data_IF_874564577057
#
_entry.id   IF_874564577057
#
_cell.length_a   1.000
_cell.length_b   1.000
_cell.length_c   1.000
_cell.angle_alpha   90.00
_cell.angle_beta   90.00
_cell.angle_gamma   90.00
#
_symmetry.space_group_name_H-M   'P 1'
#
loop_
_entity.id
_entity.type
_entity.pdbx_description
1 polymer ?
#
# COMPACT_ATOMS: atom_id res chain seq x y z
N UNK A 1 -29.78 87.99 -25.06
CA UNK A 1 -29.51 87.84 -24.17
C UNK A 1 -29.69 86.97 -22.97
N UNK A 2 -28.90 86.08 -22.55
CA UNK A 2 -29.57 85.31 -21.56
C UNK A 2 -30.55 84.76 -21.35
N UNK A 3 -31.12 83.44 -20.96
CA UNK A 3 -30.72 82.45 -19.80
C UNK A 3 -30.82 81.24 -19.87
N UNK A 4 -29.92 79.94 -19.59
CA UNK A 4 -30.74 78.42 -19.43
C UNK A 4 -31.61 78.10 -19.08
N UNK A 5 -32.43 77.15 -19.31
CA UNK A 5 -33.11 76.06 -18.17
C UNK A 5 -32.77 74.75 -18.87
N UNK A 6 -32.98 73.53 -18.07
CA UNK A 6 -33.01 72.01 -17.90
C UNK A 6 -34.05 71.69 -18.66
N UNK A 7 -33.75 70.31 -18.90
CA UNK A 7 -34.72 69.83 -19.50
C UNK A 7 -35.11 68.01 -20.06
N UNK A 8 -34.29 67.09 -19.61
CA UNK A 8 -34.04 65.43 -20.13
C UNK A 8 -33.88 65.10 -21.13
N UNK A 9 -33.51 63.96 -21.21
CA UNK A 9 -32.93 63.02 -22.16
C UNK A 9 -32.65 61.95 -21.47
N UNK A 10 -33.55 60.59 -21.97
CA UNK A 10 -33.76 59.40 -21.48
C UNK A 10 -32.24 58.30 -21.88
N UNK A 11 -31.25 57.58 -21.76
CA UNK A 11 -30.49 56.99 -21.86
C UNK A 11 -30.20 55.86 -21.04
N UNK A 12 -31.02 54.75 -20.84
CA UNK A 12 -31.14 53.58 -19.73
C UNK A 12 -31.66 52.31 -19.42
N UNK A 13 -32.07 52.16 -20.90
CA UNK A 13 -32.93 50.63 -21.16
C UNK A 13 -32.07 49.88 -22.18
N UNK A 14 -30.85 49.68 -22.45
CA UNK A 14 -29.95 49.30 -22.94
C UNK A 14 -29.52 48.39 -22.47
N UNK A 15 -29.09 48.59 -21.11
CA UNK A 15 -28.04 47.81 -20.36
C UNK A 15 -28.23 46.38 -19.54
N UNK A 16 -29.35 46.54 -19.12
CA UNK A 16 -30.23 45.92 -18.20
C UNK A 16 -29.97 43.96 -19.01
N UNK A 17 -30.59 44.29 -20.17
CA UNK A 17 -30.44 43.55 -21.15
C UNK A 17 -29.70 42.25 -20.75
N UNK A 18 -28.73 43.40 -21.79
CA UNK A 18 -27.39 42.50 -21.61
C UNK A 18 -26.59 41.58 -20.45
N UNK A 19 -26.93 42.06 -19.07
CA UNK A 19 -26.22 41.90 -18.28
C UNK A 19 -27.52 40.54 -17.90
N UNK A 20 -28.25 40.01 -17.68
CA UNK A 20 -29.39 39.17 -17.37
C UNK A 20 -28.60 38.17 -18.12
N UNK A 21 -28.33 38.86 -19.28
CA UNK A 21 -27.75 37.43 -20.34
C UNK A 21 -26.72 36.77 -20.02
N UNK A 22 -25.88 37.23 -19.67
CA UNK A 22 -24.28 36.82 -18.97
C UNK A 22 -24.24 36.75 -17.63
N UNK A 23 -25.05 36.83 -16.50
CA UNK A 23 -24.94 36.17 -14.94
C UNK A 23 -26.09 34.79 -15.64
N UNK A 24 -27.15 34.34 -16.73
CA UNK A 24 -27.82 33.35 -16.97
C UNK A 24 -26.75 32.21 -17.68
N UNK A 25 -25.46 33.13 -18.21
CA UNK A 25 -24.44 32.32 -18.50
C UNK A 25 -23.18 31.49 -18.05
N UNK A 26 -23.33 32.32 -16.61
CA UNK A 26 -22.15 31.83 -15.04
C UNK A 26 -22.92 30.91 -14.52
N UNK A 27 -23.68 30.49 -14.14
CA UNK A 27 -24.49 29.72 -13.49
C UNK A 27 -24.72 28.02 -14.16
N UNK A 28 -23.79 27.19 -15.04
CA UNK A 28 -23.63 25.85 -14.98
C UNK A 28 -22.79 25.30 -14.05
N UNK A 29 -23.27 24.81 -12.99
CA UNK A 29 -21.99 24.06 -12.26
C UNK A 29 -22.00 22.30 -13.03
N UNK A 30 -21.14 22.20 -13.65
CA UNK A 30 -20.42 21.02 -13.74
C UNK A 30 -20.61 21.14 -16.09
N UNK A 31 -19.59 21.19 -16.41
CA UNK A 31 -18.70 19.98 -17.55
C UNK A 31 -17.16 19.53 -17.59
N UNK A 32 -17.44 18.57 -16.73
CA UNK A 32 -15.84 18.48 -17.00
C UNK A 32 -15.84 16.98 -17.34
N UNK A 33 -17.14 16.35 -17.72
CA UNK A 33 -17.91 15.19 -17.90
C UNK A 33 -18.10 15.29 -19.86
N UNK A 34 -17.56 14.59 -20.63
CA UNK A 34 -17.52 14.13 -21.77
C UNK A 34 -19.03 14.36 -23.09
N UNK A 35 -19.06 15.17 -23.55
CA UNK A 35 -20.54 15.39 -24.04
C UNK A 35 -21.55 14.20 -24.82
N UNK A 36 -21.04 13.07 -24.30
CA UNK A 36 -21.62 11.84 -24.13
C UNK A 36 -21.99 10.77 -23.65
N UNK A 37 -21.20 11.52 -22.31
CA UNK A 37 -21.32 10.58 -21.38
C UNK A 37 -22.61 11.32 -19.68
N UNK A 38 -22.90 10.48 -19.01
CA UNK A 38 -23.32 11.34 -17.93
C UNK A 38 -22.11 10.83 -16.47
N UNK A 39 -21.79 11.46 -15.79
CA UNK A 39 -20.67 11.73 -14.96
C UNK A 39 -21.32 11.95 -13.80
N UNK A 40 -21.00 11.00 -12.60
CA UNK A 40 -21.66 11.53 -11.08
C UNK A 40 -19.79 11.14 -10.61
N UNK A 41 -19.91 12.07 -9.32
CA UNK A 41 -18.35 11.99 -8.90
C UNK A 41 -17.86 10.71 -8.60
N UNK A 42 -18.42 9.59 -8.60
CA UNK A 42 -17.99 8.22 -8.62
C UNK A 42 -17.96 7.05 -10.13
N UNK A 43 -18.93 7.67 -10.70
CA UNK A 43 -19.19 6.62 -11.67
C UNK A 43 -19.31 7.63 -13.28
N UNK A 44 -18.66 6.95 -14.52
CA UNK A 44 -18.96 7.68 -15.36
C UNK A 44 -20.24 6.23 -16.17
N UNK A 45 -20.77 7.11 -17.14
CA UNK A 45 -21.87 6.32 -18.20
C UNK A 45 -22.25 6.83 -19.59
N UNK A 46 -21.83 6.60 -20.57
CA UNK A 46 -22.03 6.59 -22.03
C UNK A 46 -23.03 5.43 -22.69
N UNK A 47 -24.52 5.46 -22.96
CA UNK A 47 -25.29 4.80 -22.66
C UNK A 47 -26.02 5.48 -24.24
N UNK A 48 -26.05 6.91 -24.53
CA UNK A 48 -26.78 7.46 -25.73
C UNK A 48 -26.31 6.44 -26.92
N UNK A 49 -27.99 5.79 -27.72
CA UNK A 49 -27.83 5.07 -29.06
C UNK A 49 -28.10 6.05 -29.88
N UNK A 50 -28.10 7.19 -30.14
CA UNK A 50 -28.04 7.82 -31.54
C UNK A 50 -26.61 8.68 -31.41
N UNK A 51 -25.88 8.82 -30.73
CA UNK A 51 -24.65 9.40 -30.80
C UNK A 51 -23.57 8.64 -30.02
N UNK A 52 -22.70 7.61 -30.72
CA UNK A 52 -21.74 6.93 -30.09
C UNK A 52 -20.81 8.01 -30.29
N UNK A 53 -19.30 6.99 -28.99
CA UNK A 53 -18.61 7.50 -28.53
C UNK A 53 -17.37 6.54 -29.65
N UNK A 54 -16.48 7.14 -29.59
CA UNK A 54 -15.49 6.81 -30.52
C UNK A 54 -13.80 6.62 -29.87
N UNK A 55 -13.92 7.09 -28.68
CA UNK A 55 -12.74 7.32 -27.78
C UNK A 55 -13.21 6.58 -26.41
N UNK A 56 -12.35 6.41 -25.51
CA UNK A 56 -12.75 5.94 -24.30
C UNK A 56 -13.17 7.43 -23.03
N UNK A 57 -14.14 7.38 -22.58
CA UNK A 57 -14.13 8.80 -22.26
C UNK A 57 -13.10 9.33 -21.35
N UNK A 58 -12.59 10.31 -21.27
CA UNK A 58 -11.68 11.21 -20.10
C UNK A 58 -12.04 12.20 -19.26
N UNK A 59 -12.23 12.81 -18.21
CA UNK A 59 -12.18 13.51 -17.49
C UNK A 59 -11.34 14.46 -17.37
N UNK A 60 -11.30 16.27 -17.37
CA UNK A 60 -10.51 17.13 -17.89
C UNK A 60 -9.18 17.18 -16.50
N UNK A 61 -10.08 16.38 -15.37
CA UNK A 61 -9.00 16.54 -13.70
C UNK A 61 -8.70 14.93 -13.65
N UNK A 62 -7.41 14.94 -13.30
CA UNK A 62 -6.63 13.76 -12.66
C UNK A 62 -7.17 13.37 -11.36
N UNK A 63 -7.43 14.30 -10.39
CA UNK A 63 -7.99 14.25 -9.19
C UNK A 63 -9.44 13.46 -9.14
N UNK A 64 -10.46 13.42 -10.30
CA UNK A 64 -11.55 13.53 -10.38
C UNK A 64 -11.48 12.05 -11.07
N UNK A 65 -10.71 11.25 -11.96
CA UNK A 65 -10.20 10.21 -12.68
C UNK A 65 -10.07 9.14 -11.31
N UNK A 66 -9.27 9.74 -10.48
CA UNK A 66 -8.69 8.70 -9.52
C UNK A 66 -10.13 8.90 -8.13
N UNK A 67 -11.15 9.47 -8.44
CA UNK A 67 -12.35 9.37 -7.79
C UNK A 67 -13.56 8.10 -8.06
N UNK A 68 -13.11 8.03 -9.60
CA UNK A 68 -14.39 7.04 -10.52
C UNK A 68 -13.76 5.37 -10.10
N UNK A 69 -14.82 4.76 -9.30
CA UNK A 69 -15.04 3.30 -9.10
C UNK A 69 -15.76 2.29 -10.09
N UNK A 70 -16.68 3.39 -10.99
CA UNK A 70 -17.53 2.58 -12.12
C UNK A 70 -17.55 2.96 -13.20
N UNK A 71 -17.32 2.58 -14.05
CA UNK A 71 -17.67 3.04 -15.47
C UNK A 71 -18.43 1.92 -16.57
N UNK A 72 -19.26 2.37 -17.30
CA UNK A 72 -20.31 1.92 -17.24
C UNK A 72 -20.83 2.06 -19.30
N UNK A 73 -20.07 1.59 -20.02
CA UNK A 73 -20.38 1.75 -21.42
C UNK A 73 -21.25 0.46 -22.38
N UNK A 74 -22.19 1.47 -22.75
CA UNK A 74 -23.19 0.50 -23.50
C UNK A 74 -24.21 0.74 -24.61
N UNK A 75 -24.17 -0.08 -25.33
CA UNK A 75 -24.53 0.59 -26.57
C UNK A 75 -23.97 1.22 -27.91
N UNK A 76 -22.58 1.57 -27.72
CA UNK A 76 -21.51 2.53 -28.04
C UNK A 76 -21.48 2.00 -29.71
N UNK A 77 -21.78 1.75 -30.54
CA UNK A 77 -21.94 1.41 -31.99
C UNK A 77 -20.20 1.83 -32.62
N UNK A 78 -19.70 2.62 -32.25
CA UNK A 78 -18.57 3.14 -32.86
C UNK A 78 -16.94 2.69 -31.90
N UNK A 79 -17.60 2.08 -30.75
CA UNK A 79 -16.38 2.28 -29.75
C UNK A 79 -16.00 0.81 -30.52
N UNK A 80 -14.45 0.66 -30.55
CA UNK A 80 -13.60 -0.38 -31.19
C UNK A 80 -12.51 -0.95 -30.53
N UNK A 81 -11.88 0.01 -29.53
CA UNK A 81 -10.84 -0.42 -28.66
C UNK A 81 -10.66 0.45 -27.49
N UNK A 82 -9.80 -0.50 -26.38
CA UNK A 82 -9.29 0.06 -25.28
C UNK A 82 -7.78 -0.11 -25.05
N UNK A 83 -7.33 0.83 -25.10
CA UNK A 83 -5.65 1.04 -25.25
C UNK A 83 -4.66 1.76 -23.83
N UNK A 84 -3.54 0.92 -23.49
CA UNK A 84 -2.76 1.29 -22.71
C UNK A 84 -3.03 2.11 -21.83
N UNK A 85 -3.31 3.49 -22.01
CA UNK A 85 -3.45 4.56 -21.50
C UNK A 85 -4.91 5.50 -21.24
N UNK A 86 -6.11 4.56 -22.07
CA UNK A 86 -7.06 4.74 -22.08
C UNK A 86 -7.49 4.93 -20.22
N UNK A 87 -7.08 3.90 -19.27
CA UNK A 87 -7.88 3.80 -18.22
C UNK A 87 -6.32 4.06 -16.92
N UNK A 88 -5.31 4.28 -17.27
CA UNK A 88 -4.05 4.78 -16.21
C UNK A 88 -3.77 5.69 -15.67
N UNK A 89 -5.03 6.59 -15.27
CA UNK A 89 -5.65 7.74 -14.31
C UNK A 89 -6.62 7.03 -13.65
N UNK A 90 -7.31 5.83 -14.05
CA UNK A 90 -8.69 5.57 -13.42
C UNK A 90 -8.16 4.77 -11.84
N UNK A 91 -7.02 4.69 -11.24
CA UNK A 91 -6.39 3.65 -10.51
C UNK A 91 -7.44 3.04 -8.99
N UNK A 92 -8.32 3.77 -9.17
CA UNK A 92 -9.57 3.42 -8.00
C UNK A 92 -10.71 2.76 -8.81
N UNK A 93 -10.17 2.12 -9.90
CA UNK A 93 -11.62 1.73 -10.37
C UNK A 93 -11.46 0.38 -9.99
N UNK A 94 -12.84 -0.23 -9.85
CA UNK A 94 -13.36 -1.71 -9.70
C UNK A 94 -14.41 -2.42 -10.45
N UNK A 95 -15.03 -1.87 -11.16
CA UNK A 95 -15.83 -1.98 -12.05
C UNK A 95 -15.99 -1.55 -13.36
N UNK A 96 -15.87 -2.22 -14.69
CA UNK A 96 -15.87 -1.58 -15.66
C UNK A 96 -16.80 -2.41 -16.57
N UNK A 97 -17.76 -1.74 -17.19
CA UNK A 97 -18.47 -2.49 -18.33
C UNK A 97 -18.44 -1.87 -19.57
N UNK A 98 -18.17 -2.90 -20.81
CA UNK A 98 -18.71 -2.48 -21.78
C UNK A 98 -19.17 -3.44 -22.94
N UNK A 99 -20.41 -2.85 -22.92
CA UNK A 99 -21.53 -4.31 -23.47
C UNK A 99 -22.27 -3.53 -24.77
N UNK A 100 -22.49 -4.19 -25.55
CA UNK A 100 -22.88 -3.88 -26.61
C UNK A 100 -22.34 -2.91 -27.63
N UNK A 101 -21.41 -3.17 -27.38
CA UNK A 101 -20.62 -2.25 -28.51
C UNK A 101 -19.82 -2.82 -29.32
N UNK A 102 -18.90 -2.30 -30.30
CA UNK A 102 -17.92 -2.78 -31.44
C UNK A 102 -16.97 -3.25 -30.98
N UNK A 103 -16.21 -3.05 -29.95
CA UNK A 103 -15.19 -3.59 -29.28
C UNK A 103 -14.35 -4.76 -29.41
N UNK A 104 -13.58 -4.61 -30.80
CA UNK A 104 -12.74 -5.46 -31.35
C UNK A 104 -11.17 -6.11 -30.37
N UNK A 105 -10.59 -4.99 -29.51
CA UNK A 105 -9.79 -4.85 -29.36
C UNK A 105 -9.27 -4.73 -28.05
N UNK A 106 -8.32 -4.99 -26.92
CA UNK A 106 -7.96 -4.29 -26.05
C UNK A 106 -6.68 -4.52 -25.75
N UNK A 107 -5.61 -3.88 -25.15
CA UNK A 107 -4.35 -3.96 -24.98
C UNK A 107 -3.97 -4.68 -24.00
N UNK A 108 -2.84 -5.59 -23.90
CA UNK A 108 -2.18 -6.33 -22.98
C UNK A 108 -2.53 -5.51 -21.34
N UNK A 109 -1.60 -4.43 -21.42
CA UNK A 109 -1.37 -3.35 -20.75
C UNK A 109 -2.22 -2.55 -19.97
N UNK A 110 -3.74 -2.75 -20.97
CA UNK A 110 -5.32 -1.92 -20.70
C UNK A 110 -5.32 -1.71 -18.79
N UNK A 111 -4.71 -2.87 -18.36
CA UNK A 111 -5.22 -3.09 -17.22
C UNK A 111 -4.35 -2.66 -15.69
N UNK A 112 -2.76 -2.50 -16.19
CA UNK A 112 -1.84 -2.27 -15.59
C UNK A 112 -1.90 -1.45 -14.55
N UNK A 113 -2.61 0.25 -14.22
CA UNK A 113 -2.67 0.82 -13.29
C UNK A 113 -3.90 0.70 -12.09
N UNK A 114 -4.84 -0.34 -12.73
CA UNK A 114 -6.50 -0.39 -12.70
C UNK A 114 -6.03 -1.72 -11.32
N UNK A 115 -4.99 -1.95 -10.24
CA UNK A 115 -5.20 -2.85 -9.24
C UNK A 115 -6.32 -3.05 -8.43
N UNK A 116 -7.02 -2.90 -8.30
CA UNK A 116 -8.56 -3.04 -7.89
C UNK A 116 -9.72 -3.03 -8.68
N UNK A 117 -9.72 -3.22 -9.61
CA UNK A 117 -10.50 -3.87 -10.92
C UNK A 117 -10.98 -5.43 -10.50
N UNK A 118 -11.63 -5.58 -10.45
CA UNK A 118 -12.56 -6.43 -10.17
C UNK A 118 -13.65 -7.04 -10.53
N UNK A 119 -14.69 -6.49 -11.19
CA UNK A 119 -15.87 -6.59 -12.27
C UNK A 119 -15.44 -6.42 -13.22
N UNK A 120 -15.36 -7.01 -14.54
CA UNK A 120 -16.00 -6.44 -15.73
C UNK A 120 -16.44 -7.40 -16.31
N UNK A 121 -17.22 -6.62 -17.27
CA UNK A 121 -18.02 -7.13 -17.90
C UNK A 121 -17.70 -6.70 -19.56
N UNK A 122 -17.63 -7.66 -20.54
CA UNK A 122 -17.20 -7.80 -22.02
C UNK A 122 -18.22 -8.22 -22.53
N UNK A 123 -19.60 -8.66 -22.65
CA UNK A 123 -20.44 -9.04 -23.01
C UNK A 123 -21.12 -8.32 -24.44
N UNK A 124 -21.73 -8.98 -25.24
CA UNK A 124 -21.88 -8.88 -26.20
C UNK A 124 -21.24 -7.55 -27.54
N UNK A 125 -19.96 -7.96 -27.46
CA UNK A 125 -18.97 -7.07 -28.47
C UNK A 125 -18.66 -7.95 -29.32
N UNK A 126 -17.43 -7.61 -30.52
CA UNK A 126 -16.83 -7.87 -31.45
C UNK A 126 -15.49 -8.79 -30.96
N UNK A 127 -15.31 -9.35 -29.60
CA UNK A 127 -13.80 -9.58 -29.34
C UNK A 127 -13.20 -11.11 -29.88
N UNK A 128 -12.11 -11.13 -30.83
CA UNK A 128 -11.67 -12.21 -31.22
C UNK A 128 -10.76 -13.10 -30.47
N UNK A 129 -9.95 -12.72 -29.78
CA UNK A 129 -8.90 -12.62 -28.99
C UNK A 129 -8.77 -11.73 -27.80
N UNK A 130 -8.53 -13.08 -26.53
CA UNK A 130 -7.95 -12.17 -25.35
C UNK A 130 -7.40 -12.51 -24.73
N UNK A 131 -5.62 -11.96 -24.39
CA UNK A 131 -5.03 -13.12 -23.63
C UNK A 131 -5.18 -12.73 -22.05
N UNK A 132 -4.73 -14.07 -21.18
CA UNK A 132 -4.73 -14.15 -19.63
C UNK A 132 -3.58 -12.94 -19.48
N UNK A 133 -2.77 -12.67 -19.76
CA UNK A 133 -1.78 -11.82 -19.45
C UNK A 133 -2.43 -10.50 -19.12
N UNK A 134 -3.28 -9.69 -20.22
CA UNK A 134 -4.24 -8.58 -19.76
C UNK A 134 -4.94 -8.35 -18.06
N UNK A 135 -4.94 -9.52 -17.60
CA UNK A 135 -5.46 -9.76 -15.91
C UNK A 135 -4.76 -10.52 -15.30
N UNK A 136 -3.46 -10.81 -15.79
CA UNK A 136 -2.62 -11.59 -14.75
C UNK A 136 -2.41 -10.93 -13.40
N UNK A 137 -2.48 -10.05 -13.21
CA UNK A 137 -2.23 -9.05 -11.94
C UNK A 137 -3.27 -8.00 -11.35
N UNK A 138 -4.87 -8.43 -11.81
CA UNK A 138 -5.50 -8.68 -11.07
C UNK A 138 -6.28 -9.65 -10.54
N UNK A 139 -7.05 -9.28 -9.40
CA UNK A 139 -8.16 -10.16 -8.52
C UNK A 139 -9.26 -10.16 -9.09
N UNK A 140 -9.84 -10.25 -10.38
CA UNK A 140 -10.86 -10.46 -11.08
C UNK A 140 -12.17 -11.22 -10.21
N UNK A 141 -13.16 -10.91 -9.39
CA UNK A 141 -13.84 -11.76 -9.58
C UNK A 141 -14.73 -12.50 -10.03
N UNK A 142 -15.24 -11.25 -11.15
CA UNK A 142 -16.41 -11.57 -12.47
C UNK A 142 -15.51 -11.36 -13.92
N UNK A 143 -15.81 -11.77 -14.40
CA UNK A 143 -15.23 -12.08 -15.90
C UNK A 143 -16.37 -12.17 -16.73
N UNK A 144 -17.23 -11.57 -17.74
CA UNK A 144 -17.92 -11.65 -18.36
C UNK A 144 -17.89 -11.63 -20.15
N UNK A 145 -17.84 -12.90 -20.89
CA UNK A 145 -17.40 -12.85 -22.44
C UNK A 145 -18.59 -13.12 -22.97
N UNK A 146 -19.41 -13.73 -22.44
CA UNK A 146 -20.48 -13.91 -23.94
C UNK A 146 -20.99 -13.13 -24.39
N UNK A 147 -21.57 -13.93 -26.25
CA UNK A 147 -22.17 -13.10 -26.64
C UNK A 147 -20.48 -12.28 -27.83
N UNK A 148 -19.02 -12.62 -27.71
CA UNK A 148 -18.39 -12.52 -28.45
C UNK A 148 -17.98 -13.49 -29.92
N UNK A 149 -17.28 -12.55 -30.61
CA UNK A 149 -17.15 -13.58 -31.53
C UNK A 149 -15.42 -14.55 -31.47
N UNK A 150 -15.28 -14.86 -30.52
CA UNK A 150 -13.82 -15.13 -30.00
C UNK A 150 -13.59 -16.59 -30.90
N UNK A 151 -12.75 -16.39 -31.25
CA UNK A 151 -11.91 -17.97 -32.16
C UNK A 151 -11.27 -18.90 -31.76
N UNK A 152 -11.78 -19.73 -32.11
CA UNK A 152 -11.33 -21.16 -31.03
C UNK A 152 -10.03 -21.43 -31.38
N UNK A 153 -9.15 -20.99 -30.83
CA UNK A 153 -7.42 -20.42 -31.07
C UNK A 153 -7.22 -20.72 -29.74
N UNK A 154 -5.60 -20.97 -29.57
CA UNK A 154 -5.04 -21.95 -28.59
C UNK A 154 -5.17 -20.45 -27.39
N UNK A 155 -4.82 -19.51 -27.84
CA UNK A 155 -4.80 -17.95 -27.23
C UNK A 155 -6.15 -17.48 -25.97
N UNK A 156 -7.19 -18.77 -26.58
CA UNK A 156 -8.47 -18.32 -25.98
C UNK A 156 -8.78 -19.37 -24.63
N UNK A 157 -7.81 -20.59 -24.94
CA UNK A 157 -8.10 -21.52 -24.23
C UNK A 157 -8.27 -21.52 -22.39
N UNK A 158 -7.11 -20.13 -22.31
CA UNK A 158 -7.09 -20.03 -21.08
C UNK A 158 -8.14 -19.92 -20.27
N UNK A 159 -9.50 -19.48 -21.01
CA UNK A 159 -10.76 -18.81 -20.52
C UNK A 159 -11.53 -20.27 -19.91
N UNK A 160 -11.00 -21.65 -20.91
CA UNK A 160 -11.61 -23.04 -19.82
C UNK A 160 -11.14 -22.76 -18.29
N UNK A 161 -10.05 -22.67 -18.06
CA UNK A 161 -9.40 -22.86 -17.10
C UNK A 161 -9.94 -21.76 -15.98
N UNK A 162 -10.46 -20.77 -16.13
CA UNK A 162 -11.20 -19.77 -15.32
C UNK A 162 -12.45 -20.11 -14.98
N UNK A 163 -12.42 -19.92 -13.40
CA UNK A 163 -13.62 -20.56 -12.59
C UNK A 163 -14.82 -19.41 -13.04
N UNK A 164 -14.94 -18.65 -13.65
CA UNK A 164 -15.92 -17.77 -13.75
C UNK A 164 -17.89 -18.74 -13.82
N UNK A 165 -18.64 -18.38 -13.44
CA UNK A 165 -20.17 -19.06 -13.64
C UNK A 165 -20.54 -19.08 -14.99
N UNK A 166 -19.61 -18.67 -16.09
CA UNK A 166 -20.31 -18.34 -17.33
C UNK A 166 -19.23 -18.89 -17.96
N UNK A 167 -17.90 -19.79 -17.50
CA UNK A 167 -17.00 -20.49 -18.20
C UNK A 167 -17.47 -21.11 -18.73
N UNK A 168 -18.46 -22.22 -18.34
CA UNK A 168 -19.03 -23.05 -19.16
C UNK A 168 -20.49 -23.10 -20.67
N UNK A 169 -20.50 -21.36 -20.53
CA UNK A 169 -21.54 -20.53 -22.07
C UNK A 169 -20.08 -20.38 -22.87
N UNK A 170 -19.24 -20.44 -22.97
CA UNK A 170 -18.45 -19.45 -23.70
C UNK A 170 -18.36 -20.34 -24.85
N UNK A 171 -18.67 -19.91 -26.40
CA UNK A 171 -18.53 -19.93 -27.29
C UNK A 171 -17.52 -19.52 -28.14
N UNK A 172 -16.67 -20.24 -29.21
CA UNK A 172 -15.94 -20.33 -30.22
C UNK A 172 -16.54 -20.52 -31.50
N UNK A 173 -15.86 -19.34 -32.51
CA UNK A 173 -15.80 -20.17 -34.29
C UNK A 173 -14.83 -20.96 -34.42
N UNK A 174 -14.97 -21.57 -34.95
CA UNK A 174 -13.87 -22.55 -36.16
C UNK A 174 -13.85 -21.33 -37.71
N UNK A 175 -12.44 -21.97 -37.95
CA UNK A 175 -12.42 -21.64 -39.66
C UNK A 175 -13.46 -22.00 -40.34
N UNK A 176 -14.10 -21.68 -41.05
CA UNK A 176 -15.82 -22.02 -41.82
C UNK A 176 -17.10 -21.35 -40.72
N UNK A 177 -17.08 -20.81 -39.68
CA UNK A 177 -18.37 -20.35 -39.19
C UNK A 177 -19.09 -21.01 -38.22
N UNK A 178 -18.51 -22.44 -37.62
CA UNK A 178 -19.05 -23.06 -36.85
C UNK A 178 -19.08 -23.01 -35.16
N UNK A 179 -19.58 -23.02 -34.77
CA UNK A 179 -19.74 -22.53 -33.44
C UNK A 179 -19.47 -23.92 -32.40
N UNK A 180 -18.66 -23.66 -31.44
CA UNK A 180 -17.95 -24.82 -30.56
C UNK A 180 -18.25 -24.34 -29.35
N UNK A 181 -18.73 -24.66 -28.00
CA UNK A 181 -18.45 -24.76 -26.66
C UNK A 181 -16.78 -25.11 -26.29
N UNK A 182 -16.33 -23.51 -26.23
CA UNK A 182 -14.60 -23.39 -25.48
C UNK A 182 -14.67 -24.64 -24.23
N UNK A 183 -14.98 -24.92 -23.31
CA UNK A 183 -15.42 -26.05 -22.62
C UNK A 183 -14.99 -27.25 -23.30
N UNK A 184 -15.61 -27.57 -24.47
CA UNK A 184 -14.76 -28.67 -24.81
C UNK A 184 -14.44 -29.12 -26.35
N UNK A 185 -13.27 -27.62 -26.27
CA UNK A 185 -12.88 -27.31 -27.42
C UNK A 185 -10.99 -28.40 -26.64
N UNK A 186 -10.73 -29.04 -27.81
CA UNK A 186 -9.38 -29.40 -27.84
C UNK A 186 -8.66 -29.17 -29.19
N UNK A 187 -7.57 -28.38 -28.95
CA UNK A 187 -6.12 -28.01 -30.37
C UNK A 187 -4.94 -28.81 -29.76
N UNK A 188 -4.45 -29.17 -30.92
CA UNK A 188 -3.37 -29.69 -31.09
C UNK A 188 -2.32 -29.22 -30.34
N UNK A 189 -1.20 -29.41 -30.04
CA UNK A 189 0.17 -28.28 -29.62
C UNK A 189 -0.40 -27.04 -28.71
N UNK A 190 -1.19 -27.19 -27.83
CA UNK A 190 -2.00 -26.19 -26.89
C UNK A 190 -2.10 -26.84 -25.35
N UNK A 191 -0.87 -27.09 -25.02
CA UNK A 191 -0.93 -27.64 -23.72
C UNK A 191 0.11 -26.33 -22.21
N UNK A 192 -0.34 -26.48 -21.10
CA UNK A 192 -0.42 -25.30 -20.43
C UNK A 192 1.11 -25.97 -20.28
N UNK A 193 2.32 -24.82 -19.73
CA UNK A 193 3.80 -24.92 -19.14
C UNK A 193 3.82 -26.09 -18.01
N UNK A 194 4.65 -26.79 -17.29
CA UNK A 194 4.37 -27.59 -16.87
C UNK A 194 5.96 -27.17 -15.97
N UNK A 195 6.20 -27.08 -15.31
CA UNK A 195 7.48 -26.24 -14.20
C UNK A 195 7.83 -27.53 -13.26
N UNK A 196 9.18 -27.80 -13.09
CA UNK A 196 9.80 -28.61 -12.30
C UNK A 196 11.46 -27.90 -11.60
N UNK A 197 11.18 -27.83 -10.89
CA UNK A 197 12.12 -27.41 -9.58
C UNK A 197 13.28 -28.34 -8.93
N UNK A 198 14.27 -28.23 -8.95
CA UNK A 198 15.08 -28.83 -8.32
C UNK A 198 16.47 -28.30 -7.55
N UNK A 199 17.09 -28.63 -6.73
CA UNK A 199 16.29 -29.37 -5.61
C UNK A 199 14.64 -28.62 -4.79
N UNK A 200 13.69 -29.59 -4.80
CA UNK A 200 12.37 -29.42 -3.56
C UNK A 200 12.72 -28.99 -2.63
N UNK A 201 13.89 -29.13 -2.03
CA UNK A 201 14.22 -28.52 -0.22
C UNK A 201 15.54 -28.41 -0.54
N UNK A 202 15.93 -26.82 -0.12
CA UNK A 202 17.16 -26.16 0.14
C UNK A 202 17.10 -25.77 1.75
N UNK A 203 18.22 -26.65 2.10
CA UNK A 203 18.57 -26.36 3.48
C UNK A 203 20.07 -26.20 3.17
N UNK A 204 20.99 -25.28 4.19
CA UNK A 204 22.14 -25.64 3.76
C UNK A 204 22.88 -24.39 4.78
N UNK A 205 24.79 -24.94 4.86
CA UNK A 205 25.00 -23.67 6.27
C UNK A 205 25.20 -22.30 5.29
N UNK A 206 25.66 -21.08 5.43
CA UNK A 206 26.10 -20.05 5.30
C UNK A 206 27.13 -20.24 4.63
N UNK A 207 27.32 -19.10 3.53
CA UNK A 207 28.77 -19.00 3.09
C UNK A 207 28.98 -20.33 2.03
N UNK A 208 28.11 -21.18 1.97
CA UNK A 208 28.01 -22.38 1.10
C UNK A 208 27.22 -22.30 -0.42
N UNK A 209 28.10 -22.39 -1.59
CA UNK A 209 27.07 -21.91 -2.55
C UNK A 209 26.00 -23.16 -3.13
N UNK A 210 24.55 -22.71 -3.74
CA UNK A 210 23.66 -23.58 -4.28
C UNK A 210 23.10 -23.29 -5.68
N UNK A 211 23.16 -24.44 -6.41
CA UNK A 211 22.58 -24.24 -8.11
C UNK A 211 20.89 -25.11 -8.06
N UNK A 212 20.01 -23.79 -8.22
CA UNK A 212 18.38 -24.68 -8.40
C UNK A 212 18.43 -24.54 -9.91
N UNK A 213 17.92 -26.23 -10.44
CA UNK A 213 17.48 -25.95 -12.10
C UNK A 213 16.09 -25.81 -12.06
N UNK A 214 15.65 -25.20 -12.92
CA UNK A 214 14.50 -25.19 -13.29
C UNK A 214 14.17 -25.73 -14.97
N UNK A 215 13.30 -26.44 -15.03
CA UNK A 215 13.13 -27.01 -16.50
C UNK A 215 11.57 -26.92 -16.42
N UNK A 216 10.91 -26.26 -17.18
CA UNK A 216 9.80 -26.23 -18.15
C UNK A 216 9.67 -26.90 -19.63
N UNK A 217 8.06 -27.26 -19.66
CA UNK A 217 7.57 -27.97 -20.73
C UNK A 217 6.15 -27.47 -21.30
N UNK A 218 5.71 -27.18 -22.55
CA UNK A 218 4.80 -27.02 -22.77
C UNK A 218 4.48 -26.38 -24.23
N UNK A 219 3.42 -26.50 -24.99
CA UNK A 219 3.55 -26.17 -26.31
C UNK A 219 2.07 -25.23 -26.10
N UNK A 220 2.41 -23.90 -26.94
CA UNK A 220 3.62 -23.20 -27.17
C UNK A 220 4.81 -23.17 -26.77
N UNK A 221 6.21 -23.01 -26.54
CA UNK A 221 7.23 -23.27 -25.93
C UNK A 221 7.05 -22.07 -25.21
N UNK A 222 6.96 -22.38 -23.57
CA UNK A 222 6.59 -21.38 -22.57
C UNK A 222 7.81 -20.53 -22.12
N UNK A 223 7.81 -19.36 -21.69
CA UNK A 223 8.89 -18.49 -21.59
C UNK A 223 9.06 -18.91 -19.89
N UNK A 224 10.42 -19.00 -19.20
CA UNK A 224 10.66 -19.35 -17.88
C UNK A 224 11.15 -17.57 -17.50
N UNK A 225 11.00 -17.20 -15.95
CA UNK A 225 11.61 -16.62 -15.48
C UNK A 225 11.08 -16.73 -13.88
N UNK A 226 12.48 -16.17 -13.25
CA UNK A 226 12.83 -16.36 -11.76
C UNK A 226 12.66 -15.21 -11.44
N UNK A 227 11.88 -15.48 -10.55
CA UNK A 227 10.17 -14.27 -9.69
C UNK A 227 11.69 -14.99 -7.81
N UNK A 228 12.52 -13.71 -7.49
CA UNK A 228 13.26 -14.20 -6.07
C UNK A 228 12.84 -12.72 -5.34
N UNK A 229 13.03 -13.15 -3.86
CA UNK A 229 13.32 -12.05 -3.06
C UNK A 229 14.20 -11.22 -3.16
N UNK A 230 14.24 -10.02 -2.52
CA UNK A 230 15.81 -9.03 -2.79
C UNK A 230 16.98 -9.96 -1.84
N UNK A 231 17.54 -10.84 -3.16
CA UNK A 231 18.77 -11.99 -1.97
C UNK A 231 20.02 -10.63 -1.84
N UNK A 232 20.32 -10.95 -0.56
CA UNK A 232 21.57 -10.32 -0.52
C UNK A 232 22.75 -11.49 -1.55
N UNK A 233 22.78 -11.86 -1.16
CA UNK A 233 23.58 -13.59 -1.85
C UNK A 233 23.83 -12.72 -3.19
N UNK A 234 24.89 -13.22 -4.04
CA UNK A 234 25.25 -12.83 -5.35
C UNK A 234 24.98 -13.96 -6.00
N UNK A 235 24.53 -13.81 -7.00
CA UNK A 235 24.02 -14.67 -7.84
C UNK A 235 23.96 -14.57 -9.10
N UNK A 236 23.78 -15.26 -10.28
CA UNK A 236 23.95 -15.83 -11.70
C UNK A 236 22.74 -16.53 -12.39
N UNK A 237 22.10 -15.94 -13.25
CA UNK A 237 21.18 -16.74 -14.33
C UNK A 237 21.70 -17.26 -15.13
N UNK A 238 21.48 -18.66 -15.68
CA UNK A 238 22.10 -19.40 -16.97
C UNK A 238 20.95 -19.90 -18.05
N UNK A 239 21.18 -20.18 -18.87
CA UNK A 239 20.40 -21.06 -19.41
C UNK A 239 19.16 -19.83 -20.19
N UNK A 240 18.46 -20.70 -20.84
CA UNK A 240 17.47 -19.96 -21.49
C UNK A 240 16.54 -20.90 -22.35
N UNK A 241 14.83 -20.12 -22.05
CA UNK A 241 13.77 -21.02 -23.05
C UNK A 241 13.68 -22.40 -22.04
N UNK A 242 13.54 -23.42 -22.61
CA UNK A 242 12.87 -24.83 -21.83
C UNK A 242 13.66 -25.18 -19.91
N UNK A 243 14.56 -24.77 -20.08
CA UNK A 243 15.91 -24.73 -18.81
C UNK A 243 16.64 -23.36 -18.46
N UNK A 244 16.65 -23.25 -17.31
CA UNK A 244 17.28 -22.44 -16.70
C UNK A 244 17.95 -22.62 -15.23
N UNK A 245 19.17 -22.28 -15.03
CA UNK A 245 19.44 -22.39 -13.66
C UNK A 245 20.18 -21.02 -12.74
N UNK A 246 19.35 -21.20 -11.90
CA UNK A 246 19.87 -20.02 -10.81
C UNK A 246 20.73 -20.79 -9.90
N UNK A 247 22.28 -19.79 -9.79
CA UNK A 247 23.67 -20.24 -8.94
C UNK A 247 23.48 -19.10 -7.79
N UNK A 248 23.31 -19.41 -6.40
CA UNK A 248 23.51 -18.53 -5.65
C UNK A 248 25.24 -19.14 -4.80
N UNK A 249 25.55 -17.83 -4.78
CA UNK A 249 27.51 -17.77 -4.33
C UNK A 249 27.56 -17.28 -2.47
N UNK A 250 28.04 -18.01 -1.84
CA UNK A 250 28.22 -17.16 -0.70
C UNK A 250 27.18 -17.40 -0.12
N UNK A 251 25.88 -17.92 0.35
CA UNK A 251 24.74 -17.73 0.60
C UNK A 251 25.12 -16.79 2.45
N UNK A 252 23.88 -15.81 2.33
CA UNK A 252 23.63 -14.86 3.55
C UNK A 252 23.02 -15.51 4.16
N UNK A 253 22.70 -15.58 5.34
CA UNK A 253 21.85 -15.62 6.35
C UNK A 253 20.49 -14.78 6.54
N UNK A 254 21.09 -13.45 5.61
CA UNK A 254 20.24 -12.59 5.66
C UNK A 254 19.04 -13.03 4.39
N UNK A 255 19.10 -14.29 3.93
CA UNK A 255 18.10 -14.92 2.72
C UNK A 255 17.45 -15.84 3.24
N UNK A 256 17.77 -16.10 4.41
CA UNK A 256 16.75 -17.53 5.31
C UNK A 256 15.40 -17.06 5.35
N UNK A 257 14.64 -18.28 4.88
CA UNK A 257 13.12 -18.22 4.63
C UNK A 257 13.01 -17.65 3.23
N UNK A 258 14.18 -16.83 2.78
CA UNK A 258 13.60 -16.07 1.31
C UNK A 258 12.63 -17.56 0.14
N UNK A 259 11.78 -17.35 -0.51
CA UNK A 259 10.78 -18.13 -1.60
C UNK A 259 11.50 -17.52 -2.83
N UNK A 260 12.02 -18.77 -3.53
CA UNK A 260 12.44 -18.90 -4.66
C UNK A 260 11.60 -19.10 -5.83
N UNK A 261 10.73 -18.61 -6.74
CA UNK A 261 10.26 -19.34 -7.52
C UNK A 261 10.48 -18.86 -8.86
N UNK A 262 10.39 -20.19 -9.34
CA UNK A 262 10.50 -20.48 -10.91
C UNK A 262 9.33 -20.31 -11.84
N UNK A 263 8.85 -19.49 -12.69
CA UNK A 263 7.63 -19.11 -12.92
C UNK A 263 7.84 -19.57 -14.35
N UNK A 264 6.68 -19.77 -15.09
CA UNK A 264 6.55 -19.97 -16.75
C UNK A 264 5.29 -20.41 -17.11
N UNK A 265 5.47 -19.07 -18.35
CA UNK A 265 4.72 -18.90 -19.00
C UNK A 265 4.14 -19.27 -20.46
N UNK A 266 3.40 -19.66 -20.65
CA UNK A 266 3.01 -19.42 -22.49
C UNK A 266 1.45 -18.64 -23.00
N UNK A 267 1.10 -18.84 -24.58
CA UNK A 267 -0.28 -18.03 -24.75
C UNK A 267 -2.26 -19.05 -24.12
N UNK A 268 -1.76 -20.23 -22.96
CA UNK A 268 -2.41 -20.77 -22.72
C UNK A 268 -2.61 -20.30 -21.31
N UNK A 269 -1.50 -20.09 -20.56
CA UNK A 269 -1.52 -20.16 -19.08
C UNK A 269 -0.17 -19.88 -18.47
N UNK A 270 -0.16 -20.19 -17.10
CA UNK A 270 0.85 -19.98 -16.67
C UNK A 270 1.00 -21.30 -15.45
N UNK A 271 2.49 -21.36 -15.14
CA UNK A 271 2.68 -22.68 -13.85
C UNK A 271 3.96 -21.88 -13.09
N UNK A 272 4.38 -22.37 -11.74
CA UNK A 272 5.00 -21.91 -10.94
C UNK A 272 5.43 -22.95 -10.15
N UNK A 273 6.70 -22.98 -9.83
CA UNK A 273 7.45 -23.71 -8.80
C UNK A 273 8.28 -23.26 -8.05
N UNK A 274 8.18 -23.10 -6.35
CA UNK A 274 8.78 -22.65 -5.48
C UNK A 274 9.51 -23.59 -4.96
N UNK A 275 10.83 -22.85 -3.87
CA UNK A 275 11.80 -23.81 -2.69
C UNK A 275 11.67 -21.93 -1.85
N UNK A 276 11.65 -22.63 -0.82
CA UNK A 276 12.26 -21.27 0.63
C UNK A 276 13.76 -21.99 0.90
N UNK A 277 14.44 -21.34 1.11
CA UNK A 277 16.09 -21.11 1.48
C UNK A 277 15.77 -21.20 2.94
N UNK A 278 16.78 -22.54 3.55
CA UNK A 278 16.70 -22.65 5.02
C UNK A 278 18.20 -22.65 4.93
N UNK A 279 18.69 -21.64 5.70
CA UNK A 279 20.27 -21.24 5.43
C UNK A 279 20.69 -21.00 6.81
N UNK A 280 21.68 -21.97 7.94
CA UNK A 280 21.94 -22.18 8.69
C UNK A 280 23.00 -21.65 9.40
N UNK A 281 22.78 -20.66 10.49
CA UNK A 281 24.17 -19.98 10.68
C UNK A 281 23.97 -19.63 12.48
N UNK A 282 25.21 -19.53 12.60
CA UNK A 282 25.46 -19.52 14.29
C UNK A 282 25.01 -17.83 14.63
N UNK A 283 24.48 -17.99 15.90
CA UNK A 283 23.37 -16.96 16.33
C UNK A 283 24.67 -15.70 16.65
N UNK A 284 23.74 -14.28 16.28
CA UNK A 284 24.26 -13.18 16.13
C UNK A 284 23.26 -12.16 17.34
N UNK A 285 23.56 -11.74 17.95
CA UNK A 285 23.35 -10.69 18.89
C UNK A 285 23.48 -8.95 18.13
N UNK A 286 22.21 -8.87 17.16
CA UNK A 286 22.27 -7.72 16.98
C UNK A 286 22.32 -5.87 17.66
N UNK A 287 21.63 -6.36 18.61
CA UNK A 287 21.45 -5.45 20.02
C UNK A 287 21.35 -6.05 21.11
N UNK A 288 22.20 -5.09 22.43
CA UNK A 288 21.78 -5.60 23.34
C UNK A 288 21.71 -3.84 24.18
N UNK A 289 20.54 -3.55 24.65
CA UNK A 289 20.14 -2.08 25.19
C UNK A 289 20.65 -2.08 26.69
N UNK A 290 20.29 -0.54 26.94
CA UNK A 290 20.54 -0.23 28.36
C UNK A 290 18.86 -0.35 29.01
N UNK A 291 18.99 -0.34 30.54
CA UNK A 291 17.76 -0.91 30.87
C UNK A 291 16.64 -0.08 31.09
N UNK A 292 15.38 -0.57 30.19
CA UNK A 292 14.51 0.91 30.44
C UNK A 292 13.72 0.26 31.64
N UNK A 293 12.84 0.91 32.41
CA UNK A 293 12.25 1.16 33.30
C UNK A 293 10.84 1.24 32.61
N UNK A 294 9.51 0.77 32.59
CA UNK A 294 8.63 0.36 31.99
C UNK A 294 7.40 -0.42 32.99
N UNK A 295 6.83 -0.16 34.14
CA UNK A 295 6.71 -1.16 34.66
C UNK A 295 6.89 -1.52 35.18
N UNK A 296 8.24 -2.80 34.75
CA UNK A 296 8.89 -3.81 34.93
C UNK A 296 10.13 -3.21 34.42
N UNK A 297 11.35 -3.57 34.92
CA UNK A 297 13.02 -3.49 34.44
C UNK A 297 13.21 -4.21 33.00
N UNK A 298 13.45 -3.96 32.17
CA UNK A 298 13.55 -4.74 31.28
C UNK A 298 15.02 -4.37 30.49
N UNK A 299 16.04 -5.11 30.39
CA UNK A 299 16.91 -5.04 29.50
C UNK A 299 16.96 -5.63 28.04
N UNK A 300 16.94 -4.63 26.90
CA UNK A 300 16.06 -5.31 25.69
C UNK A 300 17.38 -5.76 24.41
N UNK A 301 16.82 -7.01 24.00
CA UNK A 301 17.74 -7.48 23.24
C UNK A 301 17.12 -7.91 21.86
N UNK A 302 18.14 -7.92 20.90
CA UNK A 302 17.72 -8.77 19.39
C UNK A 302 18.83 -9.77 18.61
N UNK A 303 18.68 -10.92 18.77
CA UNK A 303 19.63 -12.18 18.44
C UNK A 303 18.70 -12.78 17.40
N UNK A 304 19.82 -12.60 16.07
CA UNK A 304 19.58 -13.94 15.04
C UNK A 304 19.99 -14.68 15.25
N UNK A 305 19.16 -16.36 14.61
CA UNK A 305 19.90 -17.35 14.52
C UNK A 305 19.06 -18.73 14.35
N UNK A 306 19.47 -19.79 13.07
CA UNK A 306 19.15 -20.51 12.20
C UNK A 306 19.83 -21.43 12.67
N UNK A 307 19.42 -23.55 13.30
CA UNK A 307 18.49 -22.78 14.13
C UNK A 307 18.33 -21.96 15.39
N UNK A 308 17.33 -21.92 15.81
CA UNK A 308 17.07 -21.19 17.21
C UNK A 308 17.68 -21.33 18.46
N UNK A 309 18.15 -20.12 18.53
CA UNK A 309 19.56 -20.42 19.98
C UNK A 309 19.13 -20.15 21.01
N UNK A 310 19.40 -21.17 22.05
CA UNK A 310 19.27 -21.33 22.99
C UNK A 310 20.29 -19.91 24.00
N UNK A 311 19.15 -18.73 24.79
CA UNK A 311 19.45 -18.22 25.41
C UNK A 311 19.93 -18.35 26.95
N UNK A 312 21.23 -17.54 27.54
CA UNK A 312 21.53 -17.73 28.83
C UNK A 312 22.07 -15.82 29.16
N UNK A 313 22.02 -15.88 30.41
CA UNK A 313 22.79 -14.41 31.13
C UNK A 313 23.53 -15.07 31.98
N UNK A 314 25.15 -13.64 31.98
CA UNK A 314 25.57 -13.81 33.52
C UNK A 314 25.53 -12.81 33.63
N UNK A 315 25.17 -12.15 35.46
CA UNK A 315 25.65 -10.87 35.81
C UNK A 315 26.80 -11.30 36.55
N UNK A 316 27.97 -10.16 36.46
CA UNK A 316 28.94 -10.39 36.37
C UNK A 316 30.18 -11.73 36.76
N UNK A 317 29.51 -12.61 35.70
CA UNK A 317 30.80 -13.61 35.45
C UNK A 317 29.89 -14.65 35.96
N UNK A 318 29.15 -14.69 36.55
CA UNK A 318 28.00 -15.84 37.22
C UNK A 318 26.74 -15.60 36.53
N UNK A 319 26.68 -17.16 36.11
CA UNK A 319 24.94 -17.22 35.71
C UNK A 319 23.86 -16.85 36.86
N UNK A 320 22.96 -16.25 35.84
CA UNK A 320 22.29 -15.20 36.47
C UNK A 320 20.45 -16.76 36.18
N UNK A 321 20.18 -17.14 37.80
CA UNK A 321 19.21 -18.19 37.70
C UNK A 321 18.12 -17.55 37.29
N UNK A 322 17.09 -17.62 36.35
CA UNK A 322 15.81 -17.70 36.01
C UNK A 322 15.00 -17.87 36.75
N UNK A 323 13.73 -17.18 37.39
CA UNK A 323 13.03 -17.35 38.12
C UNK A 323 11.50 -16.39 37.90
N UNK A 324 10.67 -16.10 39.00
CA UNK A 324 9.51 -15.42 38.71
C UNK A 324 10.24 -13.62 38.76
N UNK A 325 10.81 -13.49 39.37
CA UNK A 325 11.03 -12.09 38.78
C UNK A 325 12.45 -11.92 38.29
N UNK A 326 13.18 -12.70 37.72
CA UNK A 326 14.31 -12.42 36.51
C UNK A 326 13.98 -13.20 35.58
N UNK A 327 13.63 -12.88 34.50
CA UNK A 327 13.78 -14.32 33.52
C UNK A 327 13.51 -13.29 32.03
N UNK A 328 14.08 -14.00 30.47
CA UNK A 328 14.10 -13.72 29.91
C UNK A 328 12.94 -14.15 29.00
N UNK A 329 12.06 -13.01 28.36
CA UNK A 329 11.07 -12.80 27.51
C UNK A 329 11.17 -12.66 26.00
N UNK A 330 10.68 -13.57 25.24
CA UNK A 330 10.64 -13.16 23.86
C UNK A 330 9.04 -12.81 23.14
N UNK A 331 9.02 -11.25 22.87
CA UNK A 331 8.22 -10.37 22.42
C UNK A 331 8.18 -10.50 21.15
N UNK A 332 8.93 -10.54 19.95
CA UNK A 332 8.19 -10.29 18.47
C UNK A 332 9.46 -11.32 17.86
N UNK A 333 8.86 -11.86 16.94
CA UNK A 333 9.88 -12.35 15.62
C UNK A 333 9.69 -11.58 14.19
N UNK A 334 10.50 -10.74 13.76
CA UNK A 334 10.56 -9.92 12.83
C UNK A 334 11.94 -9.82 12.26
N UNK A 335 12.05 -10.12 11.08
CA UNK A 335 13.29 -9.58 9.74
C UNK A 335 14.37 -10.49 10.24
N UNK A 336 13.84 -12.07 10.79
CA UNK A 336 14.79 -13.00 11.15
C UNK A 336 15.11 -13.14 12.32
N UNK A 337 14.91 -12.16 13.05
CA UNK A 337 15.40 -11.83 14.35
C UNK A 337 14.62 -12.47 15.44
N UNK A 338 15.37 -12.51 17.05
CA UNK A 338 14.23 -12.89 17.72
C UNK A 338 14.28 -11.41 18.80
N UNK A 339 13.03 -10.80 19.36
CA UNK A 339 13.08 -9.77 20.00
C UNK A 339 12.80 -9.74 21.64
N UNK A 340 13.05 -9.34 22.17
CA UNK A 340 12.68 -9.51 23.84
C UNK A 340 13.48 -8.69 24.71
N UNK A 341 13.74 -9.05 26.01
CA UNK A 341 14.43 -8.45 27.13
C UNK A 341 14.57 -9.74 28.27
N UNK A 342 15.67 -9.19 28.68
CA UNK A 342 15.86 -10.07 30.46
C UNK A 342 14.95 -8.95 31.26
N UNK A 343 13.76 -9.60 31.73
CA UNK A 343 12.57 -9.01 32.36
C UNK A 343 12.89 -9.01 34.13
N UNK A 344 13.24 -7.57 34.39
CA UNK A 344 13.66 -8.14 36.33
C UNK A 344 12.45 -7.12 36.68
N UNK A 345 11.43 -7.91 37.68
CA UNK A 345 10.23 -6.97 38.97
C UNK A 345 11.10 -6.80 39.90
N UNK A 346 10.81 -5.27 40.08
CA UNK A 346 11.49 -4.43 41.01
C UNK A 346 12.93 -4.67 41.59
N UNK A 347 14.05 -5.03 40.26
CA UNK A 347 15.48 -4.94 40.67
C UNK A 347 15.80 -3.92 42.00
N UNK A 348 16.60 -4.32 43.02
CA UNK A 348 17.80 -3.45 43.54
C UNK A 348 19.04 -3.32 43.27
N UNK A 349 19.87 -2.61 44.27
CA UNK A 349 21.11 -2.34 44.20
C UNK A 349 22.03 -3.41 43.81
N UNK A 350 21.58 -4.68 44.50
CA UNK A 350 22.36 -5.95 44.68
C UNK A 350 21.98 -6.69 43.27
N UNK A 351 21.57 -6.24 42.27
CA UNK A 351 20.94 -6.55 40.75
C UNK A 351 21.38 -5.34 39.65
N UNK A 352 22.43 -4.50 40.35
CA UNK A 352 23.34 -3.58 39.26
C UNK A 352 24.90 -4.56 38.77
N UNK A 353 25.05 -4.44 37.73
CA UNK A 353 26.44 -4.89 37.67
C UNK A 353 26.19 -5.47 35.63
N UNK A 354 27.33 -5.83 35.70
CA UNK A 354 27.49 -6.10 33.87
C UNK A 354 26.52 -7.67 33.39
N UNK A 355 25.96 -7.22 32.89
CA UNK A 355 24.82 -8.55 32.53
C UNK A 355 25.46 -8.91 30.60
N UNK A 356 25.17 -9.83 30.60
CA UNK A 356 25.97 -10.43 29.72
C UNK A 356 24.95 -11.85 28.99
N UNK A 357 24.56 -11.45 27.99
CA UNK A 357 23.71 -12.48 27.10
C UNK A 357 24.71 -13.01 26.73
N UNK A 358 24.49 -14.59 26.53
CA UNK A 358 24.96 -15.46 25.29
C UNK A 358 23.91 -16.15 24.67
N UNK A 359 24.27 -16.67 23.28
CA UNK A 359 23.39 -16.87 22.53
C UNK A 359 24.14 -18.16 21.72
N UNK A 360 23.33 -19.14 21.93
CA UNK A 360 24.63 -20.58 21.33
C UNK A 360 23.61 -21.65 20.46
N UNK A 361 24.14 -21.98 19.26
CA UNK A 361 23.32 -23.28 18.41
C UNK A 361 24.50 -24.18 17.80
N UNK A 362 24.43 -24.98 17.04
CA UNK A 362 25.20 -25.87 16.87
C UNK A 362 25.87 -25.13 15.64
N UNK A 363 25.82 -24.41 15.62
CA UNK A 363 27.02 -23.84 14.67
C UNK A 363 28.11 -22.84 15.16
N UNK A 364 27.58 -22.32 16.57
CA UNK A 364 28.63 -21.75 16.66
C UNK A 364 27.80 -20.80 18.16
N UNK A 365 28.25 -20.06 18.81
CA UNK A 365 27.98 -19.09 20.09
C UNK A 365 28.48 -17.32 19.98
N UNK A 366 27.60 -16.48 20.66
CA UNK A 366 27.81 -15.40 20.25
C UNK A 366 27.70 -14.34 21.88
N UNK A 367 28.23 -13.66 22.31
CA UNK A 367 27.84 -12.71 23.36
C UNK A 367 28.29 -11.55 23.05
N UNK A 368 27.40 -10.84 23.81
CA UNK A 368 27.74 -9.30 24.34
C UNK A 368 26.93 -9.01 25.92
N UNK A 369 27.80 -7.74 26.50
CA UNK A 369 27.47 -7.20 27.63
C UNK A 369 27.38 -5.84 27.54
N UNK A 370 26.29 -5.33 28.42
CA UNK A 370 25.78 -4.16 29.23
C UNK A 370 25.89 -3.80 30.57
N UNK A 371 25.88 -2.90 31.11
CA UNK A 371 26.12 -2.72 32.25
C UNK A 371 24.71 -1.88 32.87
N UNK A 372 23.72 -2.25 33.33
CA UNK A 372 22.76 -1.98 34.06
C UNK A 372 22.76 -1.95 35.39
N UNK A 373 22.41 -0.52 35.79
CA UNK A 373 21.98 0.33 37.21
C UNK A 373 20.71 0.31 37.58
N UNK A 374 19.96 -0.59 38.47
CA UNK A 374 18.45 -0.26 38.82
C UNK A 374 18.59 0.71 40.14
N UNK A 375 19.54 0.99 41.33
CA UNK A 375 19.58 1.60 42.34
C UNK A 375 20.69 1.91 42.81
N UNK A 376 20.76 2.87 43.62
CA UNK A 376 22.42 2.92 44.59
C UNK A 376 22.16 2.09 45.56
N UNK A 377 23.66 1.84 46.33
CA UNK A 377 23.71 1.38 47.38
C UNK A 377 24.07 2.21 48.59
N UNK A 378 23.43 1.76 49.17
CA UNK A 378 22.42 2.42 50.59
C UNK A 378 24.32 2.79 51.34
N UNK A 379 25.28 2.12 51.35
CA UNK A 379 26.55 2.32 52.19
C UNK A 379 27.84 2.56 51.43
N UNK A 380 27.49 3.30 50.37
CA UNK A 380 28.44 4.14 49.83
C UNK A 380 29.16 5.44 50.53
N UNK A 381 29.37 5.25 51.65
CA UNK A 381 29.86 5.91 52.50
C UNK A 381 31.46 6.62 52.72
N UNK A 382 31.45 7.54 51.52
CA UNK A 382 32.13 8.67 51.24
C UNK A 382 31.68 10.47 51.51
N UNK A 383 30.79 10.16 52.25
CA UNK A 383 30.25 11.23 52.63
C UNK A 383 30.90 11.60 54.35
N UNK A 384 32.03 11.98 54.75
CA UNK A 384 32.34 13.08 55.64
C UNK A 384 31.79 14.60 55.52
N UNK A 385 30.59 14.29 56.01
CA UNK A 385 30.22 15.73 56.08
C UNK A 385 29.43 15.63 57.41
N UNK A 386 29.25 16.27 58.57
CA UNK A 386 28.55 16.12 59.85
C UNK A 386 27.50 16.93 59.31
N UNK A 387 26.56 15.80 59.65
CA UNK A 387 24.72 17.11 60.14
C UNK A 387 24.68 17.82 60.94
N UNK A 388 25.36 18.94 60.75
CA UNK A 388 24.80 20.55 61.32
C UNK A 388 23.30 20.54 61.19
N UNK A 389 22.73 20.68 61.78
CA UNK A 389 21.50 20.80 61.44
C UNK A 389 21.67 22.91 62.81
N UNK A 390 21.59 23.89 61.52
CA UNK A 390 21.39 25.03 62.24
C UNK A 390 20.12 25.80 61.59
N UNK A 391 19.45 25.82 62.55
CA UNK A 391 17.90 26.17 62.64
C UNK A 391 18.43 27.82 61.95
N UNK A 392 18.62 28.75 61.48
CA UNK A 392 18.58 29.88 61.25
C UNK A 392 17.26 30.35 60.29
N UNK A 393 16.66 30.77 60.59
CA UNK A 393 15.34 31.45 59.55
C UNK A 393 16.12 31.85 58.26
N UNK A 394 15.38 32.10 56.68
CA UNK A 394 14.93 33.10 56.24
C UNK A 394 14.76 32.73 54.47
N UNK A 395 13.92 31.84 54.74
CA UNK A 395 13.33 31.43 53.36
C UNK A 395 12.64 32.44 52.84
N UNK A 396 12.81 33.22 52.24
CA UNK A 396 11.70 33.74 51.21
C UNK A 396 11.58 32.73 50.13
N UNK A 397 10.43 32.55 49.57
CA UNK A 397 9.54 31.81 48.68
C UNK A 397 10.11 31.61 47.14
N UNK A 398 11.62 30.71 47.16
CA UNK A 398 11.47 30.73 45.61
C UNK A 398 10.23 30.58 44.81
N UNK A 399 10.05 30.98 43.52
CA UNK A 399 8.72 30.97 42.73
C UNK A 399 9.32 29.26 42.19
N UNK A 400 8.11 28.78 41.46
CA UNK A 400 8.01 27.78 40.48
C UNK A 400 8.97 27.53 39.61
N UNK A 401 9.55 26.50 39.21
CA UNK A 401 10.92 26.27 38.59
C UNK A 401 10.04 26.65 36.94
N UNK A 402 11.11 27.74 35.92
CA UNK A 402 10.14 28.21 35.19
C UNK A 402 10.06 27.26 33.82
N UNK A 403 10.77 26.10 33.93
CA UNK A 403 10.25 25.10 33.47
C UNK A 403 9.10 24.61 33.01
N UNK A 404 8.93 24.16 34.63
CA UNK A 404 7.25 23.66 34.74
C UNK A 404 6.45 24.77 33.71
N UNK A 405 6.46 26.09 33.91
CA UNK A 405 5.50 27.15 33.38
C UNK A 405 5.23 27.22 32.18
N UNK A 406 6.63 26.57 31.42
CA UNK A 406 6.88 26.39 30.25
C UNK A 406 6.06 25.38 29.47
N UNK A 407 6.28 24.13 30.70
CA UNK A 407 5.51 22.79 29.91
C UNK A 407 4.11 23.37 29.64
N UNK A 408 3.51 23.63 30.90
CA UNK A 408 1.48 23.87 31.16
C UNK A 408 1.69 24.95 30.12
N UNK A 409 2.17 25.78 29.76
CA UNK A 409 2.09 26.66 28.81
C UNK A 409 1.85 25.68 27.57
N UNK A 410 2.73 25.22 27.40
CA UNK A 410 2.71 24.70 25.85
C UNK A 410 1.83 23.43 25.56
N UNK A 411 1.60 22.99 27.07
CA UNK A 411 0.51 22.07 27.01
C UNK A 411 -0.96 22.73 26.96
N UNK A 412 -1.08 23.89 27.60
CA UNK A 412 -2.04 24.41 27.56
C UNK A 412 -2.26 25.13 25.59
N UNK A 413 -1.29 25.76 25.24
CA UNK A 413 -1.35 25.99 23.84
C UNK A 413 -1.68 24.94 22.94
N UNK A 414 -0.91 23.64 23.03
CA UNK A 414 -1.80 22.64 22.18
C UNK A 414 -2.61 21.95 22.40
N UNK A 415 -3.49 21.75 23.22
CA UNK A 415 -4.86 21.56 23.98
C UNK A 415 -5.73 22.74 23.22
N UNK A 416 -5.54 23.96 23.53
CA UNK A 416 -6.27 24.55 22.38
C UNK A 416 -6.35 24.73 21.23
N UNK A 417 -4.90 24.92 20.73
CA UNK A 417 -5.18 24.21 18.79
C UNK A 417 -6.11 23.23 18.73
N UNK A 418 -5.79 22.04 19.68
CA UNK A 418 -6.18 20.89 19.30
C UNK A 418 -7.73 20.93 19.08
N UNK A 419 -8.30 21.33 20.31
CA UNK A 419 -10.00 21.57 21.04
C UNK A 419 -10.46 22.91 19.46
N UNK A 420 -9.46 23.80 19.21
CA UNK A 420 -10.05 24.71 17.94
C UNK A 420 -10.03 24.13 17.13
N UNK A 421 -8.84 23.15 16.01
CA UNK A 421 -9.24 22.28 15.03
C UNK A 421 -10.35 21.75 15.26
N UNK A 422 -10.67 20.75 16.41
CA UNK A 422 -11.79 19.58 16.28
C UNK A 422 -13.10 20.52 16.39
N UNK A 423 -13.37 21.87 16.98
CA UNK A 423 -14.34 22.52 16.48
C UNK A 423 -14.13 22.89 15.09
N UNK A 424 -13.03 23.49 14.63
CA UNK A 424 -13.18 23.93 13.17
C UNK A 424 -13.69 22.86 12.15
N UNK A 425 -12.81 21.16 12.42
CA UNK A 425 -13.61 19.62 11.56
C UNK A 425 -14.60 19.76 11.62
N UNK A 426 -15.75 20.54 13.19
CA UNK A 426 -16.90 20.36 13.48
C UNK A 426 -17.75 21.45 12.89
N UNK A 427 -17.76 22.45 12.58
CA UNK A 427 -17.94 23.75 12.07
C UNK A 427 -18.00 22.83 10.15
N UNK A 428 -16.55 22.70 9.84
CA UNK A 428 -16.63 21.85 8.35
C UNK A 428 -17.53 20.92 8.29
N UNK A 429 -17.47 20.08 9.25
CA UNK A 429 -18.76 18.92 8.81
C UNK A 429 -19.91 19.08 9.05
N UNK A 430 -20.63 20.13 10.15
CA UNK A 430 -22.03 20.35 10.33
C UNK A 430 -22.40 21.46 9.34
N UNK A 431 -21.73 22.26 9.08
CA UNK A 431 -22.17 23.60 8.62
C UNK A 431 -21.83 23.60 6.54
N UNK A 432 -21.79 21.88 6.44
CA UNK A 432 -22.05 21.71 4.88
C UNK A 432 -23.42 21.08 4.81
N UNK A 433 -23.79 20.43 6.26
CA UNK A 433 -25.84 19.99 6.26
C UNK A 433 -26.24 21.48 6.60
N UNK A 434 -26.27 22.69 7.17
CA UNK A 434 -27.37 23.37 7.72
C UNK A 434 -28.01 24.09 6.56
N UNK A 435 -29.27 23.28 6.95
CA UNK A 435 -30.29 23.89 5.74
C UNK A 435 -31.04 25.33 6.45
N UNK A 436 -30.90 26.15 7.07
CA UNK A 436 -30.90 27.17 7.69
C UNK A 436 -30.46 28.77 6.83
N UNK A 437 -30.72 29.29 6.07
CA UNK A 437 -30.17 30.67 5.94
C UNK A 437 -30.60 31.88 6.47
N UNK A 438 -29.93 32.70 6.86
CA UNK A 438 -30.09 33.77 7.91
C UNK A 438 -29.24 34.85 7.01
N UNK A 439 -30.69 35.66 6.57
CA UNK A 439 -29.98 36.56 6.25
C UNK A 439 -29.97 37.72 6.84
N UNK A 440 -28.93 38.69 6.85
CA UNK A 440 -28.71 39.93 6.83
C UNK A 440 -28.84 41.23 8.40
N UNK A 441 -27.91 41.72 9.04
CA UNK A 441 -27.95 43.14 9.58
C UNK A 441 -26.37 43.69 9.29
N UNK A 442 -26.55 44.69 8.98
CA UNK A 442 -25.64 45.99 8.63
C UNK A 442 -26.15 46.78 9.84
N UNK A 443 -25.58 47.49 10.28
CA UNK A 443 -25.58 48.83 11.01
C UNK A 443 -23.97 49.65 11.16
N UNK A 444 -24.59 50.51 10.91
CA UNK A 444 -23.70 51.88 10.47
C UNK A 444 -22.50 52.47 11.54
N UNK A 445 -21.86 53.49 11.11
CA UNK A 445 -21.50 54.51 11.55
C UNK A 445 -21.04 54.93 12.89
N UNK A 446 -19.39 55.50 13.14
CA UNK A 446 -19.07 56.60 12.51
C UNK A 446 -17.89 56.66 13.33
N UNK A 447 -16.50 56.73 12.54
CA UNK A 447 -15.59 57.82 12.68
C UNK A 447 -14.67 58.29 13.45
N UNK A 448 -13.46 58.72 13.30
CA UNK A 448 -12.10 58.83 12.41
C UNK A 448 -10.78 58.51 13.23
N UNK A 449 -9.63 58.42 12.72
CA UNK A 449 -8.32 58.82 12.92
C UNK A 449 -7.73 59.46 11.93
N UNK A 450 -6.85 60.12 12.01
CA UNK A 450 -6.45 61.44 10.79
C UNK A 450 -5.08 60.37 9.99
N UNK A 451 -4.89 60.90 8.75
CA UNK A 451 -3.47 61.14 8.28
C UNK A 451 -2.74 62.67 8.60
N UNK A 452 -1.70 62.23 9.46
CA UNK A 452 -0.64 63.15 9.05
C UNK A 452 0.49 63.06 8.29
N UNK A 453 0.62 63.69 7.66
CA UNK A 453 2.31 63.02 6.70
C UNK A 453 2.91 64.43 7.35
N UNK A 454 4.44 63.71 7.61
CA UNK A 454 5.05 64.50 7.24
C UNK A 454 6.64 63.71 7.50
#
# INVERSE_FOLDING_TARGET
MSLLSRGFGMAGWGFRWVLVLVLLALWRPGTACPELCTCTGVRISCVDTERSIMAFPMLQSEAEMENITDIYIANQSSFTAINEKDLNLYRNLRNLTVTNTRLTYISRQAFESNMKLQYLNLKENNLSNLSWRTFHHLNISSLLLAGNTLQCACDNVWMKQWRGEESEELMCVEEGGKRRALAMLTLPNCVLPTVTLKPTKVTMRKGLNVTLVCNTSGMPTPNLNWDTCKLNSAHQKEGSGQMSELKLLNVSSLDNGCKITCRSDNMVGESEASVHLDILFAPVISKLMDAISDHHWCIPFSVAGNPKPKLSWLLNDQPVEECSYILTKIHDYSEGEYHGCLHLDSPTHINNGKYTLMASNEYGEDSMAIFAHFMHEPWNESVTDPLYYDPTTDDTPLGPPEDKVAVYVVVGIAAITFTGFILMLVILKFGRNSKFGIKGFVLFHNVPVEVVAR
#
